data_IF_068728685018
#
_entry.id   IF_068728685018
#
_cell.length_a   1.000
_cell.length_b   1.000
_cell.length_c   1.000
_cell.angle_alpha   90.00
_cell.angle_beta   90.00
_cell.angle_gamma   90.00
#
_symmetry.space_group_name_H-M   'P 1'
#
loop_
_entity.id
_entity.type
_entity.pdbx_description
1 polymer ?
#
# COMPACT_ATOMS: atom_id res chain seq x y z
N UNK A 1 -72.93 74.77 55.91
CA UNK A 1 -73.83 74.64 54.47
C UNK A 1 -73.17 75.11 53.33
N UNK A 2 -72.32 74.20 53.02
CA UNK A 2 -71.38 74.48 51.57
C UNK A 2 -72.57 74.77 50.71
N UNK A 3 -71.37 75.62 49.82
CA UNK A 3 -72.84 76.26 48.71
C UNK A 3 -72.50 75.73 47.39
N UNK A 4 -73.45 75.61 47.08
CA UNK A 4 -74.09 74.74 45.94
C UNK A 4 -72.84 74.68 44.68
N UNK A 5 -72.22 76.05 44.68
CA UNK A 5 -71.10 76.24 43.73
C UNK A 5 -69.85 75.54 44.01
N UNK A 6 -69.73 75.22 45.40
CA UNK A 6 -68.70 74.46 45.99
C UNK A 6 -68.18 73.00 45.31
N UNK A 7 -69.49 72.54 44.93
CA UNK A 7 -69.60 70.86 44.57
C UNK A 7 -69.79 70.72 42.99
N UNK A 8 -70.59 71.56 42.36
CA UNK A 8 -70.46 72.07 40.66
C UNK A 8 -69.18 72.04 40.16
N UNK A 9 -68.35 72.66 40.81
CA UNK A 9 -66.83 72.99 40.33
C UNK A 9 -65.62 72.18 39.77
N UNK A 10 -65.84 70.69 41.01
CA UNK A 10 -65.14 69.89 41.12
C UNK A 10 -65.37 68.80 40.02
N UNK A 11 -67.03 68.57 39.66
CA UNK A 11 -67.21 67.88 38.45
C UNK A 11 -67.20 68.53 37.65
N UNK A 12 -67.27 69.86 37.08
CA UNK A 12 -67.12 70.08 36.16
C UNK A 12 -65.72 70.05 35.31
N UNK A 13 -64.57 70.02 36.53
CA UNK A 13 -63.06 70.09 36.11
C UNK A 13 -62.78 68.41 36.32
N UNK A 14 -63.45 67.52 36.43
CA UNK A 14 -63.67 66.43 36.43
C UNK A 14 -63.74 65.43 34.78
N UNK A 15 -65.20 66.12 35.14
CA UNK A 15 -65.65 65.94 33.01
C UNK A 15 -64.81 66.46 32.35
N UNK A 16 -64.22 67.48 32.38
CA UNK A 16 -63.11 68.42 31.55
C UNK A 16 -61.62 67.41 31.25
N UNK A 17 -61.45 67.00 32.62
CA UNK A 17 -60.16 66.29 32.97
C UNK A 17 -60.46 64.57 31.88
N UNK A 18 -61.78 64.05 32.14
CA UNK A 18 -62.21 62.81 31.36
C UNK A 18 -62.21 63.30 30.16
N UNK A 19 -62.94 64.38 29.56
CA UNK A 19 -63.11 64.50 27.83
C UNK A 19 -61.88 64.64 27.80
N UNK A 20 -61.04 65.35 28.28
CA UNK A 20 -59.33 65.19 27.90
C UNK A 20 -58.61 64.16 27.28
N UNK A 21 -58.66 63.36 28.40
CA UNK A 21 -58.01 61.53 28.22
C UNK A 21 -58.74 61.02 27.15
N UNK A 22 -60.31 60.54 26.68
CA UNK A 22 -60.75 60.33 26.07
C UNK A 22 -60.46 60.80 24.66
N UNK A 23 -60.37 62.20 24.49
CA UNK A 23 -59.64 63.20 23.20
C UNK A 23 -58.51 62.52 22.86
N UNK A 24 -57.65 62.29 23.74
CA UNK A 24 -56.20 61.76 23.31
C UNK A 24 -56.17 60.67 23.33
N UNK A 25 -56.84 59.35 24.14
CA UNK A 25 -56.80 58.06 23.79
C UNK A 25 -57.78 58.18 21.84
N UNK A 26 -58.19 58.45 22.10
CA UNK A 26 -59.25 58.59 20.59
C UNK A 26 -57.75 59.40 18.90
N UNK A 27 -57.37 59.98 19.68
CA UNK A 27 -55.79 60.04 18.91
C UNK A 27 -54.71 59.72 18.66
N UNK A 28 -54.63 58.98 19.99
CA UNK A 28 -53.62 57.56 19.40
C UNK A 28 -54.21 56.55 18.36
N UNK A 29 -53.57 57.10 17.06
CA UNK A 29 -53.58 55.94 15.93
C UNK A 29 -52.85 54.63 16.52
N UNK A 30 -53.53 53.20 16.34
CA UNK A 30 -53.09 51.92 16.20
C UNK A 30 -51.74 52.10 16.32
N UNK A 31 -50.65 51.39 17.00
CA UNK A 31 -49.19 50.97 16.04
C UNK A 31 -49.37 50.20 14.80
N UNK A 32 -48.73 50.87 14.10
CA UNK A 32 -48.64 50.28 12.62
C UNK A 32 -47.87 48.98 13.23
N UNK A 33 -48.81 47.58 12.82
CA UNK A 33 -48.27 46.25 12.86
C UNK A 33 -46.77 46.74 12.02
N UNK A 34 -45.58 46.39 12.65
CA UNK A 34 -44.25 46.35 11.65
C UNK A 34 -44.97 45.14 11.25
N UNK A 35 -44.72 44.80 9.58
CA UNK A 35 -44.86 43.11 9.02
C UNK A 35 -43.74 42.14 9.80
N UNK A 36 -44.49 40.95 9.83
CA UNK A 36 -43.24 40.32 10.59
C UNK A 36 -42.24 39.86 10.15
N UNK A 37 -40.93 40.16 10.63
CA UNK A 37 -39.92 39.97 9.80
C UNK A 37 -39.76 38.14 9.77
N UNK A 38 -39.91 37.71 8.59
CA UNK A 38 -39.77 36.86 8.31
C UNK A 38 -38.42 36.18 8.30
N UNK A 39 -37.84 35.35 9.86
CA UNK A 39 -37.08 34.88 10.27
C UNK A 39 -36.16 33.51 10.05
N UNK A 40 -37.59 33.27 8.84
CA UNK A 40 -36.69 31.60 8.74
C UNK A 40 -35.53 31.91 8.05
N UNK A 41 -34.47 31.03 8.74
CA UNK A 41 -33.39 30.45 8.35
C UNK A 41 -33.36 30.42 6.72
N UNK A 42 -32.18 30.73 6.68
CA UNK A 42 -31.66 30.63 5.12
C UNK A 42 -30.68 29.14 5.05
N UNK A 43 -30.57 28.40 4.17
CA UNK A 43 -29.72 27.36 4.45
C UNK A 43 -29.42 27.22 2.87
N UNK A 44 -28.11 26.46 3.42
CA UNK A 44 -27.47 25.77 1.46
C UNK A 44 -27.77 24.73 2.10
N UNK A 45 -28.00 23.95 0.78
CA UNK A 45 -28.38 22.54 0.51
C UNK A 45 -27.41 21.88 -0.53
N UNK A 46 -27.58 20.50 -0.41
CA UNK A 46 -26.67 19.72 -1.60
C UNK A 46 -27.24 18.85 -1.36
N UNK A 47 -27.56 18.18 -2.83
CA UNK A 47 -28.42 16.69 -3.24
C UNK A 47 -27.60 15.82 -3.11
N UNK A 48 -27.89 14.66 -1.97
CA UNK A 48 -27.23 13.68 -1.83
C UNK A 48 -26.63 12.86 -3.04
N UNK A 49 -25.78 12.18 -3.31
CA UNK A 49 -25.52 10.97 -4.65
C UNK A 49 -24.98 9.94 -3.81
N UNK A 50 -25.63 8.91 -4.42
CA UNK A 50 -25.04 7.69 -4.22
C UNK A 50 -24.27 7.24 -5.34
N UNK A 51 -23.16 6.86 -5.15
CA UNK A 51 -22.20 6.54 -6.57
C UNK A 51 -21.56 5.16 -5.92
N UNK A 52 -21.18 3.98 -6.89
CA UNK A 52 -20.71 2.69 -7.07
C UNK A 52 -19.33 3.29 -6.36
N UNK A 53 -18.34 2.40 -5.44
CA UNK A 53 -16.91 3.02 -4.64
C UNK A 53 -16.74 1.85 -4.58
N UNK A 54 -14.91 1.92 -4.90
CA UNK A 54 -14.31 0.58 -4.30
C UNK A 54 -13.31 1.58 -3.01
N UNK A 55 -13.44 0.59 -2.09
CA UNK A 55 -12.27 1.71 -0.89
C UNK A 55 -10.80 1.69 -1.68
N UNK A 56 -9.95 2.25 -1.39
CA UNK A 56 -8.62 2.32 -0.85
C UNK A 56 -8.24 2.46 0.04
N UNK A 57 -7.00 1.23 0.42
CA UNK A 57 -6.24 1.61 1.38
C UNK A 57 -4.99 2.30 1.36
N UNK A 58 -4.92 3.24 1.83
CA UNK A 58 -3.35 4.28 1.78
C UNK A 58 -2.70 3.17 3.08
N UNK A 59 -1.06 3.32 2.15
CA UNK A 59 0.29 3.21 3.03
C UNK A 59 1.20 3.55 2.50
N UNK A 60 2.47 2.96 2.98
CA UNK A 60 3.68 3.89 2.45
C UNK A 60 4.79 3.08 2.67
N UNK A 61 6.10 2.77 1.72
CA UNK A 61 6.95 1.99 2.37
C UNK A 61 7.88 2.24 1.47
N UNK A 62 9.52 2.13 1.39
CA UNK A 62 10.22 1.82 0.83
C UNK A 62 10.61 0.30 -0.12
N UNK A 63 11.07 0.42 -1.30
CA UNK A 63 11.73 0.03 -2.37
C UNK A 63 12.41 -0.74 -1.77
N UNK A 64 12.59 -2.01 -2.40
CA UNK A 64 13.83 -2.69 -1.76
C UNK A 64 13.88 -4.11 -2.78
N UNK A 65 14.97 -4.58 -3.19
CA UNK A 65 15.19 -5.33 -3.86
C UNK A 65 14.71 -6.95 -3.47
N UNK A 66 14.10 -7.73 -4.34
CA UNK A 66 13.36 -8.93 -3.68
C UNK A 66 14.89 -9.73 -3.38
N UNK A 67 15.71 -9.99 -4.16
CA UNK A 67 17.06 -10.55 -3.18
C UNK A 67 18.14 -9.41 -2.95
N UNK A 68 18.50 -9.66 -2.49
CA UNK A 68 20.16 -8.93 -1.35
C UNK A 68 21.01 -10.28 -1.39
N UNK A 69 21.83 -10.06 -2.48
CA UNK A 69 23.06 -10.65 -1.90
C UNK A 69 24.31 -10.44 -1.68
N UNK A 70 24.64 -10.72 -0.55
CA UNK A 70 26.26 -10.68 -0.42
C UNK A 70 27.09 -11.51 -1.15
N UNK A 71 27.94 -11.56 -1.92
CA UNK A 71 28.73 -12.15 -3.23
C UNK A 71 30.08 -12.74 -2.41
N UNK A 72 30.47 -13.93 -1.72
CA UNK A 72 31.42 -14.24 -1.40
C UNK A 72 32.45 -14.96 -2.31
N UNK A 73 33.73 -14.81 -1.99
CA UNK A 73 35.01 -16.24 -2.44
C UNK A 73 34.56 -17.53 -1.82
N UNK A 74 34.39 -17.92 -3.05
CA UNK A 74 34.65 -19.18 -2.49
C UNK A 74 35.72 -20.82 -2.27
N UNK A 75 36.52 -19.96 -3.07
CA UNK A 75 38.13 -20.37 -3.07
C UNK A 75 39.19 -19.34 -3.02
N UNK A 76 40.60 -19.43 -2.33
CA UNK A 76 41.30 -18.55 -1.97
C UNK A 76 42.01 -17.94 -3.37
N UNK A 77 42.72 -17.40 -3.45
CA UNK A 77 43.68 -16.48 -4.84
C UNK A 77 43.79 -15.05 -4.86
N UNK A 78 44.66 -14.46 -5.80
CA UNK A 78 44.62 -13.21 -6.51
C UNK A 78 43.65 -13.11 -7.22
N UNK A 79 42.77 -11.74 -7.14
CA UNK A 79 42.16 -11.47 -8.50
C UNK A 79 42.62 -10.99 -9.61
N UNK A 80 42.84 -11.72 -10.58
CA UNK A 80 43.46 -11.45 -11.82
C UNK A 80 42.67 -10.36 -12.61
N UNK A 81 40.93 -10.58 -12.16
CA UNK A 81 40.43 -9.73 -13.71
C UNK A 81 39.22 -9.62 -13.14
N UNK A 82 38.52 -8.59 -13.36
CA UNK A 82 37.95 -7.73 -12.79
C UNK A 82 36.83 -7.14 -14.24
N UNK A 83 35.26 -7.18 -14.08
CA UNK A 83 34.69 -6.67 -15.37
C UNK A 83 34.15 -5.31 -14.95
N UNK A 84 34.58 -4.75 -16.17
CA UNK A 84 34.18 -2.94 -16.21
C UNK A 84 32.85 -2.62 -15.66
N UNK A 85 31.57 -3.59 -16.13
CA UNK A 85 30.42 -3.45 -15.11
C UNK A 85 30.35 -3.73 -13.56
N UNK A 86 31.45 -4.29 -12.77
CA UNK A 86 31.61 -4.70 -11.69
C UNK A 86 31.93 -3.45 -10.61
N UNK A 87 31.32 -2.34 -10.80
CA UNK A 87 31.44 -1.33 -10.08
C UNK A 87 29.95 -1.00 -9.55
N UNK A 88 29.75 0.08 -8.32
CA UNK A 88 28.23 0.65 -8.10
C UNK A 88 27.95 1.11 -9.28
N UNK A 89 26.76 0.86 -9.50
CA UNK A 89 25.45 1.02 -10.09
C UNK A 89 25.85 0.66 -11.74
N UNK A 90 26.57 -0.60 -11.78
CA UNK A 90 26.90 -1.45 -13.05
C UNK A 90 26.01 -1.94 -12.66
N UNK A 91 25.25 -2.48 -14.10
CA UNK A 91 23.83 -3.67 -14.26
C UNK A 91 24.46 -4.60 -14.89
N UNK A 92 24.53 -6.00 -14.95
CA UNK A 92 24.96 -7.19 -14.90
C UNK A 92 24.21 -8.04 -15.01
N UNK A 93 23.90 -8.62 -16.09
CA UNK A 93 23.49 -10.37 -16.18
C UNK A 93 23.43 -11.62 -15.82
N UNK A 94 22.59 -12.83 -15.29
CA UNK A 94 22.72 -13.53 -14.68
C UNK A 94 23.87 -14.37 -15.88
N UNK A 95 24.83 -14.81 -14.64
CA UNK A 95 25.75 -15.95 -15.54
C UNK A 95 27.18 -14.64 -15.91
N UNK A 96 27.06 -13.34 -16.04
CA UNK A 96 28.08 -12.26 -16.12
C UNK A 96 29.29 -12.87 -15.61
N UNK A 97 30.54 -12.86 -15.89
CA UNK A 97 31.17 -12.72 -15.16
C UNK A 97 32.06 -11.11 -14.71
N UNK A 98 32.13 -11.76 -13.42
CA UNK A 98 32.33 -10.34 -12.40
C UNK A 98 33.35 -10.12 -11.95
N UNK A 99 34.47 -10.73 -12.01
CA UNK A 99 35.73 -11.52 -11.17
C UNK A 99 36.47 -12.63 -11.74
N UNK A 100 37.45 -12.54 -11.63
CA UNK A 100 38.51 -14.36 -11.61
C UNK A 100 39.65 -14.25 -10.63
N UNK A 101 39.50 -15.57 -10.02
CA UNK A 101 40.79 -15.44 -9.05
C UNK A 101 41.47 -16.33 -9.86
N UNK A 102 43.02 -16.48 -9.24
CA UNK A 102 44.24 -17.09 -10.63
C UNK A 102 43.39 -18.75 -10.34
N UNK A 103 43.58 -19.28 -11.04
CA UNK A 103 43.10 -20.86 -11.53
C UNK A 103 44.57 -21.24 -11.49
N UNK A 104 45.64 -20.84 -11.31
CA UNK A 104 46.33 -21.38 -11.60
C UNK A 104 46.95 -23.39 -10.74
N UNK A 105 46.47 -23.39 -9.89
CA UNK A 105 46.75 -23.62 -8.65
C UNK A 105 45.55 -25.24 -8.90
N UNK A 106 44.00 -24.61 -9.07
CA UNK A 106 43.28 -24.92 -9.24
C UNK A 106 43.27 -26.32 -10.56
N UNK A 107 43.67 -25.67 -11.74
CA UNK A 107 44.35 -26.31 -12.85
C UNK A 107 45.29 -27.63 -12.54
N UNK A 108 46.29 -27.06 -11.80
CA UNK A 108 46.79 -28.33 -11.29
C UNK A 108 46.32 -29.37 -10.50
N UNK A 109 45.53 -29.12 -9.57
CA UNK A 109 45.15 -29.91 -9.08
C UNK A 109 43.48 -31.08 -9.11
N UNK A 110 43.22 -30.15 -10.54
CA UNK A 110 42.29 -30.84 -11.78
C UNK A 110 43.05 -31.90 -12.13
N UNK A 111 44.16 -31.70 -13.02
CA UNK A 111 45.24 -32.22 -13.40
C UNK A 111 45.63 -33.98 -12.45
N UNK A 112 45.78 -33.42 -11.18
CA UNK A 112 46.26 -34.62 -10.41
C UNK A 112 45.38 -35.30 -9.81
N UNK A 113 43.60 -34.98 -10.17
CA UNK A 113 43.08 -35.52 -9.63
C UNK A 113 42.66 -35.91 -10.80
N UNK A 114 42.37 -36.16 -12.03
CA UNK A 114 42.63 -36.92 -13.92
C UNK A 114 43.11 -37.87 -13.33
N UNK A 115 45.02 -37.80 -13.11
CA UNK A 115 46.03 -38.66 -12.92
C UNK A 115 45.24 -39.95 -12.19
N UNK A 116 44.95 -39.40 -10.97
CA UNK A 116 44.60 -40.47 -9.84
C UNK A 116 43.55 -41.51 -10.23
N UNK A 117 42.25 -40.83 -11.00
CA UNK A 117 41.20 -41.52 -11.07
C UNK A 117 41.69 -42.38 -12.62
N UNK A 118 42.74 -42.06 -13.34
CA UNK A 118 43.24 -42.54 -14.50
C UNK A 118 43.95 -44.35 -13.95
N UNK A 119 44.47 -43.80 -12.83
CA UNK A 119 45.63 -45.14 -11.99
C UNK A 119 44.80 -45.64 -10.95
N UNK A 120 43.57 -45.30 -10.64
CA UNK A 120 42.91 -46.26 -9.85
C UNK A 120 42.10 -46.62 -10.53
N UNK A 121 41.37 -46.43 -12.07
CA UNK A 121 41.05 -47.36 -12.46
C UNK A 121 41.58 -48.57 -13.40
N UNK A 122 42.82 -48.19 -13.66
CA UNK A 122 43.57 -49.33 -14.17
C UNK A 122 43.83 -50.36 -13.08
N UNK A 123 43.83 -49.77 -11.81
CA UNK A 123 44.33 -50.99 -11.22
C UNK A 123 42.95 -51.95 -10.96
N UNK A 124 41.34 -51.05 -10.25
CA UNK A 124 40.18 -51.99 -10.64
C UNK A 124 40.10 -52.72 -11.92
N UNK A 125 40.12 -52.49 -13.50
CA UNK A 125 40.72 -53.51 -14.17
C UNK A 125 41.86 -54.19 -14.39
N UNK A 126 42.69 -54.28 -13.44
CA UNK A 126 43.43 -55.01 -13.13
C UNK A 126 43.15 -56.32 -12.10
N UNK A 127 42.67 -55.26 -11.17
CA UNK A 127 41.68 -56.61 -10.14
C UNK A 127 40.44 -57.41 -10.23
N UNK A 128 39.83 -56.59 -11.62
CA UNK A 128 39.05 -57.71 -12.38
C UNK A 128 38.88 -58.41 -13.11
N UNK A 129 40.48 -58.49 -13.68
CA UNK A 129 41.20 -59.67 -14.39
C UNK A 129 41.32 -60.77 -13.41
N UNK A 130 42.30 -60.36 -12.38
CA UNK A 130 42.42 -61.02 -11.31
C UNK A 130 41.40 -62.31 -10.98
N UNK A 131 40.47 -61.40 -10.53
CA UNK A 131 39.34 -61.73 -9.82
C UNK A 131 38.49 -63.06 -10.60
N UNK A 132 38.44 -62.54 -12.89
CA UNK A 132 37.73 -63.71 -13.11
C UNK A 132 38.67 -64.94 -13.25
N UNK A 133 39.92 -64.58 -13.34
CA UNK A 133 40.94 -65.88 -13.19
C UNK A 133 40.69 -66.73 -11.88
N UNK A 134 40.92 -66.03 -10.99
CA UNK A 134 40.65 -67.10 -9.57
C UNK A 134 39.04 -67.41 -9.78
N UNK A 135 37.92 -67.42 -10.20
CA UNK A 135 36.94 -67.82 -10.34
C UNK A 135 36.98 -68.58 -12.03
N UNK A 136 37.54 -68.55 -12.94
CA UNK A 136 37.93 -69.78 -13.43
C UNK A 136 38.85 -70.97 -12.87
N UNK A 137 39.69 -70.78 -12.30
CA UNK A 137 40.90 -72.09 -11.57
C UNK A 137 40.06 -72.54 -10.05
N UNK A 138 39.03 -71.82 -10.10
CA UNK A 138 37.70 -72.24 -8.93
C UNK A 138 37.01 -73.12 -9.47
N UNK A 139 36.31 -73.00 -10.70
CA UNK A 139 35.34 -73.82 -11.66
C UNK A 139 36.02 -75.18 -11.82
N UNK A 140 37.17 -75.42 -12.22
CA UNK A 140 38.00 -76.77 -12.42
C UNK A 140 37.90 -77.60 -10.90
N UNK A 141 37.92 -76.99 -9.75
CA UNK A 141 37.97 -77.51 -8.64
C UNK A 141 36.59 -77.91 -8.14
N UNK A 142 36.59 -79.27 -7.89
CA UNK A 142 35.08 -80.08 -7.90
C UNK A 142 34.74 -79.97 -6.54
N UNK A 143 36.10 -80.17 -5.54
CA UNK A 143 35.71 -80.94 -4.02
C UNK A 143 35.40 -79.68 -3.17
N UNK A 144 35.78 -78.47 -3.20
CA UNK A 144 34.64 -77.36 -2.33
C UNK A 144 34.24 -76.51 -2.70
N UNK A 145 33.63 -75.73 -2.06
CA UNK A 145 32.65 -74.18 -2.45
C UNK A 145 33.98 -72.88 -2.58
N UNK A 146 34.06 -72.30 -2.84
CA UNK A 146 35.10 -71.01 -3.28
C UNK A 146 34.77 -70.44 -1.83
N UNK A 147 35.66 -69.75 -1.48
CA UNK A 147 35.09 -68.98 -0.52
C UNK A 147 35.18 -67.59 -1.27
N UNK A 148 34.36 -66.05 -0.39
CA UNK A 148 34.98 -64.70 -1.03
C UNK A 148 35.97 -64.29 -1.53
N UNK A 149 36.94 -64.92 -0.12
CA UNK A 149 38.57 -64.52 -0.48
C UNK A 149 39.24 -64.70 -1.91
N UNK A 150 38.76 -66.52 -1.72
CA UNK A 150 39.58 -67.20 -2.79
C UNK A 150 39.20 -66.28 -4.15
N UNK A 151 38.20 -66.22 -4.33
CA UNK A 151 37.48 -65.39 -5.23
C UNK A 151 37.50 -63.80 -5.59
N UNK A 152 38.42 -63.65 -4.51
CA UNK A 152 39.27 -61.58 -4.21
C UNK A 152 38.03 -60.89 -4.34
N UNK A 153 36.98 -61.39 -3.98
CA UNK A 153 35.50 -59.98 -4.13
C UNK A 153 36.06 -59.29 -2.96
N UNK A 154 36.77 -59.21 -1.39
CA UNK A 154 36.91 -58.18 -0.78
C UNK A 154 37.89 -57.60 -1.75
N UNK A 155 39.28 -57.99 -2.21
CA UNK A 155 40.12 -57.10 -3.18
C UNK A 155 38.98 -55.63 -4.13
N UNK A 156 38.11 -56.63 -4.92
CA UNK A 156 37.64 -56.30 -6.33
C UNK A 156 36.82 -55.24 -5.29
N UNK A 157 36.48 -55.17 -4.45
CA UNK A 157 35.03 -54.32 -3.78
C UNK A 157 36.20 -52.93 -2.99
N UNK A 158 37.58 -53.62 -2.62
CA UNK A 158 38.29 -52.32 -2.26
C UNK A 158 38.77 -51.27 -3.49
N UNK A 159 39.43 -52.19 -4.73
CA UNK A 159 39.47 -51.11 -5.62
C UNK A 159 37.55 -50.03 -6.17
N UNK A 160 37.34 -50.68 -6.06
CA UNK A 160 35.69 -50.03 -6.35
C UNK A 160 35.93 -48.63 -5.97
N UNK A 161 35.87 -48.88 -4.18
CA UNK A 161 35.90 -47.97 -3.37
C UNK A 161 36.70 -46.98 -3.50
N UNK A 162 38.20 -47.26 -4.21
CA UNK A 162 39.41 -46.32 -4.07
C UNK A 162 39.11 -45.54 -5.40
N UNK A 163 38.39 -46.20 -6.53
CA UNK A 163 37.71 -45.61 -7.56
C UNK A 163 36.99 -45.07 -7.59
N UNK A 164 35.72 -44.87 -6.90
CA UNK A 164 34.73 -44.15 -6.86
C UNK A 164 35.46 -42.90 -5.66
N UNK A 165 36.56 -43.07 -4.89
CA UNK A 165 36.88 -42.11 -3.78
C UNK A 165 37.63 -41.23 -4.67
N UNK A 166 38.35 -41.38 -6.12
CA UNK A 166 39.43 -40.92 -6.97
C UNK A 166 38.01 -40.06 -7.97
N UNK A 167 37.00 -40.79 -8.07
CA UNK A 167 36.09 -40.02 -8.74
C UNK A 167 35.09 -38.61 -7.99
N UNK A 168 35.11 -38.70 -6.61
CA UNK A 168 34.65 -37.64 -5.61
C UNK A 168 36.15 -36.40 -5.59
N UNK A 169 37.22 -37.08 -5.75
CA UNK A 169 38.33 -36.53 -5.75
C UNK A 169 38.26 -35.04 -7.07
N UNK A 170 38.11 -35.86 -8.28
CA UNK A 170 38.40 -35.31 -9.33
C UNK A 170 36.79 -34.54 -9.31
N UNK A 171 35.77 -34.98 -8.91
CA UNK A 171 34.25 -33.91 -8.89
C UNK A 171 34.86 -32.05 -8.04
N UNK A 172 35.77 -32.40 -6.90
CA UNK A 172 36.02 -31.59 -5.97
C UNK A 172 37.10 -30.51 -6.68
N UNK A 173 37.97 -31.01 -7.53
CA UNK A 173 39.05 -30.32 -8.08
C UNK A 173 38.23 -29.35 -9.00
N UNK A 174 37.43 -30.13 -9.70
CA UNK A 174 36.06 -29.78 -11.16
C UNK A 174 35.37 -28.15 -10.26
N UNK A 175 35.24 -28.70 -9.26
CA UNK A 175 34.30 -27.87 -8.44
C UNK A 175 35.21 -26.41 -7.86
N UNK A 176 36.29 -26.68 -7.26
CA UNK A 176 36.88 -25.50 -7.11
C UNK A 176 37.47 -24.95 -8.01
N UNK A 177 37.99 -25.42 -9.25
CA UNK A 177 37.91 -24.68 -10.70
C UNK A 177 37.09 -23.94 -10.92
N UNK A 178 35.75 -24.04 -11.28
CA UNK A 178 34.61 -23.54 -11.27
C UNK A 178 34.62 -22.34 -10.77
N UNK A 179 34.65 -22.20 -9.17
CA UNK A 179 34.88 -21.40 -8.25
C UNK A 179 35.66 -20.24 -8.37
N UNK A 180 36.79 -20.13 -9.23
CA UNK A 180 37.44 -19.29 -9.32
C UNK A 180 37.10 -18.16 -10.52
N UNK A 181 36.44 -18.79 -10.96
CA UNK A 181 35.00 -17.77 -11.54
C UNK A 181 33.86 -17.38 -11.04
N UNK A 182 33.79 -16.23 -10.57
CA UNK A 182 32.50 -15.53 -9.84
C UNK A 182 31.64 -14.70 -10.67
N UNK A 183 30.26 -14.78 -10.83
CA UNK A 183 29.89 -14.42 -11.89
C UNK A 183 28.56 -14.06 -11.15
N UNK A 184 27.54 -13.35 -11.72
CA UNK A 184 26.35 -12.91 -11.20
C UNK A 184 25.24 -14.31 -10.95
N UNK A 185 24.56 -14.01 -9.90
CA UNK A 185 23.40 -15.47 -10.16
C UNK A 185 22.19 -14.99 -10.29
N UNK A 186 21.63 -13.73 -10.33
CA UNK A 186 20.57 -13.32 -11.46
C UNK A 186 21.00 -12.25 -11.96
N UNK A 187 19.68 -11.41 -12.88
CA UNK A 187 20.19 -10.27 -13.26
C UNK A 187 20.06 -9.01 -12.50
N UNK A 188 21.23 -7.88 -12.15
CA UNK A 188 21.75 -7.31 -10.67
C UNK A 188 22.05 -5.95 -11.08
N UNK A 189 21.82 -5.56 -10.01
CA UNK A 189 22.30 -4.01 -10.02
C UNK A 189 23.49 -4.03 -8.91
N UNK A 190 24.52 -3.77 -9.04
CA UNK A 190 25.75 -3.34 -8.13
C UNK A 190 25.46 -2.54 -7.47
N UNK A 191 25.72 -3.10 -5.71
CA UNK A 191 25.45 -1.75 -5.26
C UNK A 191 27.22 -1.71 -4.27
N UNK A 192 27.55 -2.50 -3.93
CA UNK A 192 28.95 -2.39 -3.91
C UNK A 192 30.31 -3.26 -4.48
N UNK A 193 31.11 -3.36 -4.52
CA UNK A 193 32.63 -3.96 -4.83
C UNK A 193 33.42 -3.93 -3.39
N UNK A 194 34.33 -4.53 -3.34
CA UNK A 194 34.88 -4.54 -1.69
C UNK A 194 36.03 -5.44 -2.17
N UNK A 195 36.62 -5.72 -3.55
CA UNK A 195 38.04 -6.21 -4.10
C UNK A 195 37.96 -5.48 -4.78
N UNK A 196 39.76 -5.49 -5.32
CA UNK A 196 40.81 -5.46 -6.52
C UNK A 196 41.29 -6.00 -7.56
N UNK A 197 41.85 -5.37 -8.22
CA UNK A 197 42.89 -6.33 -9.06
C UNK A 197 44.13 -6.55 -8.52
N UNK A 198 44.50 -7.48 -8.47
CA UNK A 198 45.95 -8.01 -7.76
C UNK A 198 45.30 -8.46 -5.92
N UNK A 199 44.10 -7.95 -5.53
CA UNK A 199 44.06 -8.22 -4.27
C UNK A 199 43.72 -9.89 -3.66
N UNK A 200 44.44 -10.25 -3.14
CA UNK A 200 44.22 -11.75 -2.28
C UNK A 200 43.32 -12.02 -1.46
N UNK A 201 42.39 -12.90 -2.02
CA UNK A 201 41.03 -13.71 -1.10
C UNK A 201 41.38 -14.54 -0.80
N UNK A 202 40.46 -14.98 0.58
CA UNK A 202 40.18 -16.04 1.09
C UNK A 202 38.82 -16.63 1.15
N UNK A 203 38.09 -18.03 1.14
CA UNK A 203 37.46 -18.56 1.29
C UNK A 203 36.46 -17.35 2.27
N UNK A 204 35.08 -17.58 1.79
CA UNK A 204 34.45 -16.40 2.64
C UNK A 204 34.78 -14.72 2.91
N UNK A 205 35.50 -14.42 2.07
CA UNK A 205 36.11 -12.93 2.23
C UNK A 205 34.83 -12.44 1.24
N UNK A 206 34.44 -11.06 1.53
CA UNK A 206 33.51 -10.33 0.46
C UNK A 206 33.98 -9.86 -0.87
N UNK A 207 33.39 -10.56 -1.41
CA UNK A 207 33.85 -9.80 -3.39
C UNK A 207 32.64 -8.44 -3.42
N UNK A 208 31.63 -8.19 -2.97
CA UNK A 208 30.51 -6.81 -3.07
C UNK A 208 29.32 -7.32 -2.81
N UNK A 209 28.08 -6.60 -3.21
CA UNK A 209 26.88 -6.56 -2.94
C UNK A 209 26.02 -6.27 -4.02
N UNK A 210 25.09 -7.30 -4.28
CA UNK A 210 24.29 -7.23 -5.82
C UNK A 210 22.67 -7.27 -4.87
N UNK A 211 22.12 -6.44 -5.70
CA UNK A 211 20.37 -6.37 -6.02
C UNK A 211 19.75 -6.82 -6.99
N UNK A 212 19.30 -7.89 -6.86
CA UNK A 212 18.17 -8.64 -7.96
C UNK A 212 17.61 -7.06 -8.75
N UNK A 213 17.41 -7.38 -10.00
CA UNK A 213 16.70 -6.04 -10.70
C UNK A 213 15.01 -6.39 -11.17
N UNK A 214 15.11 -7.68 -11.66
CA UNK A 214 13.85 -8.12 -12.03
C UNK A 214 12.49 -7.69 -11.04
N UNK A 215 12.87 -7.54 -10.11
CA UNK A 215 11.43 -8.03 -9.23
C UNK A 215 11.97 -6.91 -7.86
N UNK A 216 11.10 -5.75 -7.35
CA UNK A 216 11.07 -5.26 -6.72
C UNK A 216 9.96 -5.63 -5.53
N UNK A 217 10.09 -5.32 -4.10
CA UNK A 217 9.35 -5.72 -2.89
C UNK A 217 9.43 -4.23 -2.04
N UNK A 218 7.61 -3.81 -1.66
CA UNK A 218 7.50 -2.96 -1.13
C UNK A 218 6.96 -3.72 0.21
N UNK A 219 7.29 -3.20 1.35
CA UNK A 219 6.93 -3.60 2.83
C UNK A 219 5.81 -2.60 3.34
N UNK A 220 3.98 -2.54 3.13
CA UNK A 220 3.76 -1.74 3.42
C UNK A 220 2.30 -2.05 4.60
N UNK A 221 2.43 -1.42 5.93
CA UNK A 221 2.26 -1.18 7.04
C UNK A 221 0.75 -1.03 7.35
N UNK A 222 0.22 -1.73 7.63
CA UNK A 222 -1.22 -1.69 7.61
C UNK A 222 -2.19 -1.96 8.80
N UNK A 223 -2.75 -0.73 9.64
CA UNK A 223 -3.36 -1.12 10.63
C UNK A 223 -4.12 -2.33 10.91
N UNK A 224 -4.95 -2.94 11.87
CA UNK A 224 -5.69 -4.39 11.52
C UNK A 224 -6.99 -3.69 11.23
N UNK A 225 -7.70 -2.61 11.94
CA UNK A 225 -8.86 -2.00 11.41
C UNK A 225 -9.02 -1.61 9.79
N UNK A 226 -7.95 -1.62 9.16
CA UNK A 226 -7.85 -1.48 7.71
C UNK A 226 -7.99 -2.56 6.88
N UNK A 227 -7.45 -3.45 7.17
CA UNK A 227 -7.82 -5.12 6.46
C UNK A 227 -9.08 -5.36 6.51
N UNK A 228 -10.32 -4.89 7.02
CA UNK A 228 -11.45 -5.21 6.98
C UNK A 228 -12.06 -4.53 5.34
N UNK A 229 -11.50 -3.21 4.76
CA UNK A 229 -11.88 -2.92 3.45
C UNK A 229 -11.17 -3.58 2.54
N UNK A 230 -10.46 -4.85 3.13
CA UNK A 230 -9.46 -5.24 1.37
C UNK A 230 -10.19 -6.55 1.26
N UNK A 231 -10.48 -7.00 0.11
CA UNK A 231 -11.08 -8.87 -0.59
C UNK A 231 -9.60 -9.73 0.35
N UNK A 232 -9.97 -10.85 0.79
CA UNK A 232 -9.53 -11.57 0.51
C UNK A 232 -7.99 -11.10 1.78
N UNK A 233 -7.52 -10.18 2.58
CA UNK A 233 -7.16 -9.54 3.02
C UNK A 233 -6.19 -9.14 2.34
N UNK A 234 -6.33 -8.02 1.20
CA UNK A 234 -5.68 -7.61 -0.13
C UNK A 234 -4.75 -8.57 -0.71
N UNK A 235 -4.93 -10.06 -0.23
CA UNK A 235 -4.11 -10.85 -1.09
C UNK A 235 -4.41 -10.59 -3.27
N UNK A 236 -3.43 -10.86 -3.48
CA UNK A 236 -3.82 -10.44 -5.10
C UNK A 236 -4.53 -9.09 -5.91
N UNK A 237 -4.55 -8.42 -4.64
CA UNK A 237 -4.89 -6.98 -4.74
C UNK A 237 -4.03 -5.75 -5.78
N UNK A 238 -4.75 -5.20 -6.23
CA UNK A 238 -3.93 -4.11 -7.23
C UNK A 238 -3.03 -2.79 -6.39
N UNK A 239 -2.01 -2.69 -6.65
CA UNK A 239 -1.41 -1.71 -5.83
C UNK A 239 -1.11 -0.62 -6.73
N UNK A 240 -1.38 0.51 -6.44
CA UNK A 240 -1.27 1.97 -7.30
C UNK A 240 0.09 2.61 -6.17
N UNK A 241 1.79 2.75 -6.80
CA UNK A 241 2.38 3.30 -5.59
C UNK A 241 2.67 4.62 -6.54
N UNK A 242 2.80 5.74 -5.60
CA UNK A 242 2.97 7.40 -6.17
C UNK A 242 4.19 7.41 -5.46
N UNK A 243 5.19 7.94 -5.95
CA UNK A 243 6.51 8.62 -5.51
C UNK A 243 7.22 9.61 -6.44
N UNK A 244 8.09 10.35 -6.06
CA UNK A 244 9.17 11.51 -6.64
C UNK A 244 10.08 10.99 -7.28
N UNK A 245 10.19 11.19 -8.46
CA UNK A 245 11.19 10.98 -9.26
C UNK A 245 11.70 11.65 -10.46
N UNK A 246 13.02 12.12 -10.00
CA UNK A 246 13.41 13.96 -11.17
C UNK A 246 12.62 14.72 -10.95
N UNK A 247 12.09 14.80 -9.41
CA UNK A 247 11.35 16.24 -9.70
C UNK A 247 9.56 16.12 -9.47
N UNK A 248 9.49 15.34 -10.47
CA UNK A 248 8.25 14.81 -11.19
C UNK A 248 7.30 14.13 -10.27
N UNK A 249 6.02 13.65 -9.82
CA UNK A 249 5.20 12.95 -9.48
C UNK A 249 4.92 11.51 -10.52
N UNK A 250 5.56 10.41 -10.33
CA UNK A 250 5.16 9.60 -10.93
C UNK A 250 4.44 8.51 -10.48
N UNK A 251 4.08 7.06 -11.26
CA UNK A 251 3.35 6.39 -10.89
C UNK A 251 3.78 5.24 -11.63
N UNK A 252 3.16 4.15 -10.60
CA UNK A 252 3.71 2.59 -10.95
C UNK A 252 2.38 1.90 -10.32
N UNK A 253 2.19 0.44 -10.95
CA UNK A 253 1.31 -0.35 -10.94
C UNK A 253 1.95 -1.99 -9.90
N UNK A 254 1.47 -2.35 -9.24
CA UNK A 254 2.17 -3.29 -8.92
C UNK A 254 1.13 -4.08 -8.32
N UNK A 255 1.37 -5.48 -7.90
CA UNK A 255 0.35 -6.36 -7.10
C UNK A 255 0.39 -6.74 -5.47
N UNK A 256 -0.35 -7.15 -4.83
CA UNK A 256 0.02 -7.09 -3.37
C UNK A 256 -0.15 -8.69 -3.20
N UNK A 257 1.36 -9.68 -3.14
CA UNK A 257 1.00 -11.14 -3.25
C UNK A 257 1.37 -11.62 -2.36
N UNK A 258 1.50 -11.16 -0.48
CA UNK A 258 1.08 -11.78 0.09
C UNK A 258 1.24 -10.88 1.39
N UNK A 259 0.58 -11.65 2.81
CA UNK A 259 0.48 -11.10 4.01
C UNK A 259 1.62 -11.52 4.82
N UNK A 260 2.64 -10.94 5.42
CA UNK A 260 3.56 -11.60 6.14
C UNK A 260 2.74 -12.39 7.68
N UNK A 261 1.81 -12.46 7.50
CA UNK A 261 0.72 -13.43 8.56
C UNK A 261 1.26 -12.86 10.02
N UNK A 262 2.36 -12.00 10.21
CA UNK A 262 2.40 -11.40 11.88
C UNK A 262 2.17 -10.16 12.05
N UNK A 263 1.67 -10.09 12.89
CA UNK A 263 1.33 -8.67 13.83
C UNK A 263 2.95 -8.41 14.66
N UNK A 264 3.41 -6.84 13.69
CA UNK A 264 4.41 -6.60 14.37
C UNK A 264 4.45 -6.00 16.00
N UNK A 265 4.99 -6.34 16.77
CA UNK A 265 5.32 -6.35 18.05
C UNK A 265 5.02 -4.91 18.84
N UNK A 266 5.93 -4.46 17.52
CA UNK A 266 6.20 -2.60 18.33
C UNK A 266 5.08 -1.82 17.40
N UNK A 267 5.12 -2.06 16.22
CA UNK A 267 4.17 -0.79 15.60
C UNK A 267 2.81 -1.61 15.66
N UNK A 268 2.55 -2.58 15.96
CA UNK A 268 1.17 -3.12 16.23
C UNK A 268 0.38 -3.22 14.73
N UNK A 269 1.08 -3.22 13.18
CA UNK A 269 1.21 -3.12 12.03
C UNK A 269 0.93 -5.02 11.70
N UNK A 270 0.25 -4.98 10.99
CA UNK A 270 0.23 -6.01 9.75
C UNK A 270 0.88 -5.56 8.48
N UNK A 271 1.93 -6.08 7.79
CA UNK A 271 2.56 -6.07 6.68
C UNK A 271 1.95 -6.69 5.37
N UNK A 272 1.43 -6.30 4.68
CA UNK A 272 1.59 -6.55 3.26
C UNK A 272 3.09 -6.34 2.15
N UNK A 273 3.04 -7.27 1.26
CA UNK A 273 4.25 -7.11 0.35
C UNK A 273 4.05 -7.06 -1.04
N UNK A 274 3.95 -6.09 -1.39
CA UNK A 274 3.81 -5.78 -3.27
C UNK A 274 5.03 -5.99 -4.03
N UNK A 275 4.61 -6.28 -5.15
CA UNK A 275 5.73 -6.52 -5.78
C UNK A 275 5.69 -5.57 -7.15
N UNK A 276 6.89 -5.28 -7.71
CA UNK A 276 6.73 -4.69 -9.23
C UNK A 276 7.60 -5.42 -10.07
N UNK A 277 7.07 -5.52 -11.17
CA UNK A 277 7.97 -6.20 -12.11
C UNK A 277 8.71 -5.13 -12.73
N UNK A 278 10.81 -5.71 -13.42
CA UNK A 278 11.39 -4.43 -13.97
C UNK A 278 11.14 -3.45 -13.37
N UNK A 279 11.33 -3.07 -12.21
CA UNK A 279 11.25 -1.84 -11.54
C UNK A 279 12.33 -0.51 -12.28
N UNK A 280 13.57 -1.09 -13.08
CA UNK A 280 14.24 -0.05 -13.45
C UNK A 280 14.03 0.21 -15.02
N UNK A 281 12.98 -0.38 -15.53
CA UNK A 281 12.48 -0.48 -16.81
C UNK A 281 13.57 -0.94 -17.51
N UNK A 282 14.01 -2.01 -17.62
CA UNK A 282 15.27 -2.50 -18.40
C UNK A 282 14.71 -3.07 -19.43
N UNK A 283 13.21 -4.06 -19.49
CA UNK A 283 13.02 -4.77 -20.62
C UNK A 283 11.95 -3.97 -20.57
N UNK A 284 11.58 -2.82 -20.03
CA UNK A 284 9.98 -2.46 -20.74
C UNK A 284 10.12 -0.56 -20.71
N UNK A 285 9.08 -0.36 -21.34
CA UNK A 285 9.46 1.52 -20.92
C UNK A 285 8.74 2.10 -20.13
N UNK A 286 9.03 1.52 -18.92
CA UNK A 286 8.58 1.56 -17.46
C UNK A 286 9.54 3.02 -16.90
N UNK A 287 8.79 3.97 -16.14
CA UNK A 287 9.78 5.03 -15.57
C UNK A 287 10.25 4.14 -14.07
N UNK A 288 12.02 4.37 -14.23
CA UNK A 288 12.55 3.48 -13.49
C UNK A 288 12.43 3.98 -12.06
N UNK A 289 12.13 2.89 -11.60
CA UNK A 289 11.72 2.85 -9.44
C UNK A 289 13.00 2.36 -8.77
N UNK A 290 13.72 2.99 -8.55
CA UNK A 290 14.99 3.19 -7.76
C UNK A 290 14.77 2.47 -6.35
N UNK A 291 15.35 1.43 -6.03
CA UNK A 291 15.81 0.95 -4.88
C UNK A 291 16.35 1.88 -3.34
N UNK A 292 15.54 1.94 -2.30
CA UNK A 292 15.36 2.75 -1.59
C UNK A 292 14.59 4.15 -1.93
N UNK A 293 13.28 4.45 -2.95
CA UNK A 293 12.73 5.42 -2.86
C UNK A 293 11.55 4.85 -1.99
N UNK A 294 11.46 6.29 -1.35
CA UNK A 294 10.18 6.19 -0.65
C UNK A 294 8.67 6.32 -1.37
N UNK A 295 7.90 5.39 -1.51
CA UNK A 295 6.40 5.56 -1.80
C UNK A 295 5.51 5.41 -1.00
N UNK A 296 4.02 6.67 -1.54
CA UNK A 296 2.88 6.25 -1.01
C UNK A 296 1.82 5.00 -1.77
N UNK A 297 1.50 4.40 -0.91
CA UNK A 297 0.92 2.77 -1.64
C UNK A 297 -1.02 3.30 -1.52
N UNK A 298 -1.31 3.11 -2.64
CA UNK A 298 -3.40 2.94 -2.33
C UNK A 298 -3.71 1.51 -2.99
N UNK A 299 -3.93 0.34 -1.97
CA UNK A 299 -4.15 -0.64 -2.46
C UNK A 299 -5.86 -0.51 -2.72
N UNK A 300 -6.11 -1.42 -3.73
CA UNK A 300 -7.10 -1.32 -4.15
C UNK A 300 -7.96 -2.33 -2.85
N UNK A 301 -9.43 -1.70 -2.38
CA UNK A 301 -10.01 -2.65 -1.76
C UNK A 301 -11.15 -3.74 -2.05
N UNK A 302 -11.84 -3.60 -0.99
CA UNK A 302 -13.41 -4.17 -1.34
C UNK A 302 -14.25 -3.30 -1.94
N UNK A 303 -15.20 -3.41 -2.72
CA UNK A 303 -16.40 -2.86 -3.23
C UNK A 303 -17.22 -2.46 -2.18
N UNK A 304 -17.32 -1.07 -2.23
CA UNK A 304 -18.23 -0.51 -0.89
C UNK A 304 -20.00 -0.26 -1.35
N UNK A 305 -20.14 -0.65 -2.75
CA UNK A 305 -21.35 -0.90 -3.17
C UNK A 305 -21.64 0.57 -3.60
N UNK A 306 -22.99 1.01 -3.53
CA UNK A 306 -23.08 2.45 -3.82
C UNK A 306 -23.51 3.14 -2.52
N UNK A 307 -22.50 4.27 -2.06
CA UNK A 307 -21.99 5.10 -1.35
C UNK A 307 -22.46 6.57 -1.47
N UNK A 308 -22.72 7.22 -0.45
CA UNK A 308 -23.12 8.44 -0.71
C UNK A 308 -21.87 9.12 0.40
N UNK A 309 -20.79 10.10 0.54
CA UNK A 309 -19.88 11.03 0.76
C UNK A 309 -20.36 12.10 1.11
N UNK A 310 -20.50 12.22 2.86
CA UNK A 310 -20.91 13.32 3.70
C UNK A 310 -19.89 13.93 4.43
N UNK A 311 -19.18 15.56 3.97
CA UNK A 311 -18.37 15.76 5.53
C UNK A 311 -18.95 15.41 6.51
N UNK A 312 -17.81 15.18 7.82
CA UNK A 312 -18.46 14.67 8.75
C UNK A 312 -18.98 15.90 9.83
N UNK A 313 -18.34 17.32 9.69
CA UNK A 313 -19.07 18.09 10.80
C UNK A 313 -20.78 17.84 10.11
N UNK A 314 -20.66 17.79 9.43
CA UNK A 314 -22.35 17.61 9.48
C UNK A 314 -23.28 16.58 9.91
N UNK A 315 -22.37 15.63 9.87
CA UNK A 315 -22.99 14.39 11.31
C UNK A 315 -23.10 14.27 12.83
N UNK A 316 -23.86 14.74 13.41
CA UNK A 316 -24.15 15.13 14.85
C UNK A 316 -24.59 14.12 15.58
N UNK A 317 -24.16 13.27 16.45
CA UNK A 317 -24.85 12.37 17.54
C UNK A 317 -25.13 10.80 16.24
N UNK A 318 -24.40 10.76 14.86
CA UNK A 318 -24.72 9.46 13.75
C UNK A 318 -26.12 10.26 13.08
N UNK A 319 -26.38 11.33 13.48
CA UNK A 319 -27.49 12.21 12.80
C UNK A 319 -27.29 12.69 11.76
N UNK A 320 -27.84 13.15 10.33
CA UNK A 320 -27.87 14.40 9.67
C UNK A 320 -29.02 15.06 9.15
N UNK A 321 -28.70 16.38 9.41
CA UNK A 321 -29.85 17.36 9.11
C UNK A 321 -30.27 17.85 7.51
N UNK A 322 -31.44 16.90 6.93
CA UNK A 322 -31.97 17.29 5.86
C UNK A 322 -32.85 18.07 5.86
N UNK A 323 -33.43 18.58 4.59
CA UNK A 323 -34.77 19.44 4.38
C UNK A 323 -35.66 18.72 3.74
N UNK A 324 -36.89 18.56 4.03
CA UNK A 324 -37.99 17.88 3.26
C UNK A 324 -38.28 18.31 2.50
N UNK A 325 -39.22 17.79 1.86
CA UNK A 325 -39.92 18.42 0.31
C UNK A 325 -41.08 19.67 0.89
N UNK A 326 -41.07 19.88 2.23
CA UNK A 326 -41.90 20.88 2.82
C UNK A 326 -41.36 22.29 3.39
N UNK A 327 -39.90 22.45 3.31
CA UNK A 327 -39.12 22.57 3.55
C UNK A 327 -38.74 23.12 4.98
N UNK A 328 -39.02 21.85 5.74
CA UNK A 328 -38.72 21.81 7.36
C UNK A 328 -37.54 20.61 7.31
N UNK A 329 -36.57 20.98 8.60
CA UNK A 329 -35.37 20.61 8.85
C UNK A 329 -36.06 19.28 9.54
N UNK A 330 -35.22 18.06 8.83
CA UNK A 330 -35.42 16.84 9.72
C UNK A 330 -34.23 16.04 9.56
N UNK A 331 -34.23 15.29 11.02
CA UNK A 331 -32.88 14.95 11.57
C UNK A 331 -33.03 13.04 11.07
N UNK A 332 -32.16 12.50 9.89
CA UNK A 332 -31.89 11.35 9.78
C UNK A 332 -30.79 10.62 10.06
N UNK A 333 -30.81 8.86 10.61
CA UNK A 333 -29.75 8.69 11.04
C UNK A 333 -29.46 8.10 9.83
N UNK A 334 -28.31 8.15 10.03
CA UNK A 334 -27.12 7.66 8.82
C UNK A 334 -26.20 6.22 9.65
N UNK A 335 -25.98 5.23 8.61
CA UNK A 335 -25.18 3.87 8.55
C UNK A 335 -23.32 4.38 8.24
N UNK A 336 -22.85 4.57 9.10
CA UNK A 336 -21.35 5.14 8.75
C UNK A 336 -20.47 4.12 8.25
N UNK A 337 -20.49 3.72 7.73
CA UNK A 337 -19.21 2.08 7.20
C UNK A 337 -17.80 2.91 7.26
N UNK A 338 -16.90 4.02 6.97
CA UNK A 338 -15.53 4.89 7.16
C UNK A 338 -15.64 6.09 7.27
N UNK A 339 -14.42 6.46 7.71
CA UNK A 339 -14.14 7.64 8.00
C UNK A 339 -13.03 7.99 6.83
N UNK A 340 -12.76 9.01 6.23
CA UNK A 340 -11.97 9.47 5.66
C UNK A 340 -11.35 10.65 5.37
N UNK A 341 -10.94 11.09 6.39
CA UNK A 341 -9.91 12.03 6.98
C UNK A 341 -11.14 13.08 7.13
N UNK A 342 -11.44 14.23 6.51
CA UNK A 342 -12.94 15.33 6.49
C UNK A 342 -14.51 14.62 6.20
N UNK A 343 -13.97 13.21 5.65
CA UNK A 343 -15.00 13.12 4.59
C UNK A 343 -15.88 11.25 5.70
N UNK A 344 -16.89 11.20 5.58
CA UNK A 344 -17.66 10.19 6.35
C UNK A 344 -18.54 9.64 4.60
N UNK A 345 -18.05 7.75 4.59
CA UNK A 345 -18.62 7.16 3.83
C UNK A 345 -19.75 6.50 4.28
N UNK A 346 -21.30 6.78 3.91
CA UNK A 346 -22.33 6.32 4.34
C UNK A 346 -22.91 5.12 3.45
N UNK A 347 -23.61 3.88 3.96
CA UNK A 347 -24.67 3.49 2.90
C UNK A 347 -25.61 3.21 2.94
N UNK A 348 -26.30 3.74 4.03
CA UNK A 348 -27.72 3.39 4.18
C UNK A 348 -28.41 4.84 5.10
N UNK A 349 -29.55 5.36 4.94
CA UNK A 349 -30.41 6.08 6.15
C UNK A 349 -30.57 7.41 5.87
N UNK A 350 -30.23 7.83 4.46
CA UNK A 350 -30.71 9.00 3.47
C UNK A 350 -31.28 8.62 2.18
N UNK A 351 -32.57 8.72 1.48
CA UNK A 351 -32.14 8.47 0.11
C UNK A 351 -31.82 9.14 -0.88
N UNK A 352 -31.47 8.80 -2.08
CA UNK A 352 -31.06 9.81 -3.45
C UNK A 352 -31.70 10.63 -3.96
N UNK A 353 -30.59 11.96 -3.83
CA UNK A 353 -31.81 12.94 -4.10
C UNK A 353 -32.88 14.32 -3.03
N UNK A 354 -32.04 13.75 -1.87
CA UNK A 354 -32.66 14.10 -0.35
C UNK A 354 -31.37 15.34 -0.29
N UNK A 355 -31.65 16.52 0.25
CA UNK A 355 -30.94 17.71 0.11
C UNK A 355 -30.60 17.71 2.01
N UNK A 356 -29.60 17.91 1.43
CA UNK A 356 -28.22 17.48 2.64
C UNK A 356 -28.19 19.02 3.06
N UNK A 357 -28.51 19.18 4.67
CA UNK A 357 -28.17 20.88 5.03
C UNK A 357 -26.63 21.48 4.79
N UNK A 358 -26.04 21.82 4.61
CA UNK A 358 -24.37 22.26 4.70
C UNK A 358 -24.34 23.04 5.11
N UNK A 359 -24.78 24.63 5.62
CA UNK A 359 -24.96 25.70 6.22
C UNK A 359 -24.88 24.98 7.61
N UNK A 360 -24.23 26.34 8.53
CA UNK A 360 -24.16 26.25 10.07
C UNK A 360 -25.75 26.76 10.33
N UNK A 361 -26.59 26.24 11.66
CA UNK A 361 -27.83 26.24 11.90
C UNK A 361 -27.61 26.57 13.22
N UNK A 362 -27.87 28.13 13.91
CA UNK A 362 -28.25 28.40 14.83
C UNK A 362 -29.31 28.01 15.70
N UNK A 363 -29.13 26.87 16.64
CA UNK A 363 -30.29 26.58 17.43
C UNK A 363 -31.34 25.54 16.62
N UNK A 364 -30.63 24.82 15.65
CA UNK A 364 -31.67 23.22 14.82
C UNK A 364 -32.83 22.79 15.43
N UNK A 365 -33.89 23.40 15.20
CA UNK A 365 -35.11 22.57 15.65
C UNK A 365 -35.88 21.50 14.50
N UNK A 366 -35.94 20.03 15.00
CA UNK A 366 -36.48 19.47 14.56
C UNK A 366 -37.85 19.71 13.45
N UNK A 367 -38.39 20.04 12.60
CA UNK A 367 -39.69 20.61 12.19
C UNK A 367 -39.56 22.16 12.07
N UNK A 368 -38.90 22.75 12.14
CA UNK A 368 -38.42 24.20 12.08
C UNK A 368 -38.41 24.49 10.35
N UNK A 369 -39.23 25.17 9.82
CA UNK A 369 -39.35 26.19 8.39
C UNK A 369 -37.62 26.60 8.01
N UNK A 370 -37.78 26.20 6.96
CA UNK A 370 -35.68 26.70 6.47
C UNK A 370 -36.29 27.31 5.30
N UNK A 371 -35.62 28.28 4.24
CA UNK A 371 -35.70 29.04 3.22
C UNK A 371 -34.35 28.80 2.36
N UNK A 372 -34.18 28.84 1.37
CA UNK A 372 -33.14 28.35 0.34
C UNK A 372 -33.10 30.11 -0.24
N UNK A 373 -31.83 30.66 -0.46
CA UNK A 373 -31.49 31.91 -0.91
C UNK A 373 -32.02 32.41 -1.72
N UNK A 374 -32.51 31.20 -2.94
CA UNK A 374 -33.39 31.47 -4.43
C UNK A 374 -34.99 32.35 -3.91
N UNK A 375 -35.39 31.32 -2.21
CA UNK A 375 -37.04 32.01 -1.87
C UNK A 375 -37.00 32.94 -1.63
N UNK A 376 -35.78 33.82 -1.55
CA UNK A 376 -35.95 34.99 -0.90
C UNK A 376 -35.62 35.91 -1.73
N UNK A 377 -35.03 35.69 -2.89
CA UNK A 377 -35.55 36.87 -4.48
C UNK A 377 -36.26 37.01 -5.04
N UNK A 378 -37.11 35.91 -4.81
CA UNK A 378 -38.24 35.82 -5.74
C UNK A 378 -39.29 36.40 -4.79
N UNK A 379 -39.17 36.52 -3.40
CA UNK A 379 -40.20 37.52 -2.33
C UNK A 379 -39.90 39.18 -2.53
N UNK A 380 -39.03 39.17 -2.74
CA UNK A 380 -38.12 40.56 -2.65
C UNK A 380 -38.67 41.28 -4.14
N UNK A 381 -38.34 40.50 -5.48
CA UNK A 381 -38.73 40.94 -6.50
C UNK A 381 -40.57 40.92 -6.36
N UNK A 382 -41.00 39.77 -5.86
CA UNK A 382 -42.50 40.24 -5.89
C UNK A 382 -42.82 41.31 -4.62
N UNK A 383 -42.61 42.23 -3.96
CA UNK A 383 -42.70 42.84 -3.19
C UNK A 383 -42.46 43.92 -3.78
N UNK A 384 -41.33 44.41 -4.92
CA UNK A 384 -41.09 45.20 -5.30
C UNK A 384 -41.73 45.83 -6.19
N UNK A 385 -42.53 44.12 -7.06
CA UNK A 385 -43.96 44.63 -8.32
C UNK A 385 -45.05 44.49 -7.19
N UNK A 386 -45.54 44.57 -6.34
CA UNK A 386 -46.40 44.93 -6.16
C UNK A 386 -46.24 46.36 -5.50
N UNK A 387 -45.49 46.98 -4.88
CA UNK A 387 -45.01 48.09 -4.75
C UNK A 387 -45.09 49.29 -6.01
N UNK A 388 -44.69 48.96 -7.11
CA UNK A 388 -44.85 49.88 -8.48
C UNK A 388 -45.98 49.81 -8.60
N UNK A 389 -46.42 49.08 -8.97
CA UNK A 389 -48.53 48.96 -9.22
C UNK A 389 -49.06 49.27 -8.44
N UNK A 390 -48.61 49.61 -6.83
CA UNK A 390 -49.55 49.87 -6.32
C UNK A 390 -49.37 52.16 -6.31
N UNK A 391 -48.42 52.04 -6.94
CA UNK A 391 -47.44 53.11 -7.09
C UNK A 391 -48.37 53.98 -8.24
N UNK A 392 -48.62 52.81 -9.41
CA UNK A 392 -49.27 53.09 -10.61
C UNK A 392 -50.86 53.78 -10.34
N UNK A 393 -51.74 52.67 -9.89
CA UNK A 393 -53.19 53.18 -9.40
C UNK A 393 -53.15 54.23 -8.82
N UNK A 394 -52.08 54.76 -7.90
CA UNK A 394 -52.81 55.90 -7.12
C UNK A 394 -52.84 57.74 -8.18
N UNK A 395 -52.62 57.83 -9.24
CA UNK A 395 -52.22 59.03 -9.46
C UNK A 395 -53.27 59.03 -10.48
#
# INVERSE_FOLDING_TARGET
>A
MATKKQIILPIIVLGIGIAGLVGIAALKKPPEEKPAVDTTPLVSVEALEYKPMTFSVSSYGVVAAKYDTELVAQVSGEIIYLADKFVKGGFVKKGDVLAKIDPSDYEAGLLDAQANIASSKANMVQERANAEVALREWAEITSSKPTDLSLRKPQLAQELAKLKSAEAGLLRAQRDLERTVIRAPYDALISSREIGLGAYVTTGSKIGHVYNTDTAEIRLPLADKEMQYLDQKGTHAEVRLVGNFAGSKQEWIGKIVRSEGVVDSKSRMTYLVAEIDDPYGLNSDKNELRFGTYVSAYVEGSNAGNVAIIPRHLIVNGLVAVMDSDKTLRYKPVNIIRQEGANVVISEGIESGVQVITSALDYPLEGMQLALPEDKILQDESVETEKTELAMEGK
#
